data_IF_621928648773
#
_entry.id   IF_621928648773
#
_cell.length_a   1.000
_cell.length_b   1.000
_cell.length_c   1.000
_cell.angle_alpha   90.00
_cell.angle_beta   90.00
_cell.angle_gamma   90.00
#
_symmetry.space_group_name_H-M   'P 1'
#
loop_
_entity.id
_entity.type
_entity.pdbx_description
1 polymer ?
#
# COMPACT_ATOMS: atom_id res chain seq x y z
N UNK A 1 -5.96 -49.70 -8.72
CA UNK A 1 -6.71 -48.76 -9.39
C UNK A 1 -8.06 -49.03 -9.32
N UNK A 2 -8.83 -48.92 -8.35
CA UNK A 2 -10.14 -49.05 -7.85
C UNK A 2 -11.00 -48.49 -9.25
N UNK A 3 -12.00 -49.12 -9.51
CA UNK A 3 -12.55 -48.69 -10.92
C UNK A 3 -13.89 -47.71 -10.14
N UNK A 4 -14.16 -48.09 -8.66
CA UNK A 4 -15.39 -47.71 -8.41
C UNK A 4 -15.44 -46.07 -7.15
N UNK A 5 -13.73 -45.76 -7.08
CA UNK A 5 -13.44 -44.39 -6.52
C UNK A 5 -13.11 -43.67 -8.13
N UNK A 6 -12.89 -43.97 -9.17
CA UNK A 6 -13.04 -43.33 -10.35
C UNK A 6 -14.74 -42.53 -10.53
N UNK A 7 -15.39 -43.45 -10.90
CA UNK A 7 -16.69 -43.59 -10.76
C UNK A 7 -17.52 -42.84 -9.52
N UNK A 8 -17.08 -42.94 -8.86
CA UNK A 8 -17.84 -41.79 -7.90
C UNK A 8 -17.28 -40.66 -8.14
N UNK A 9 -16.05 -40.52 -8.11
CA UNK A 9 -15.24 -39.29 -8.62
C UNK A 9 -15.62 -38.23 -9.33
N UNK A 10 -16.38 -38.80 -10.74
CA UNK A 10 -16.94 -38.37 -11.98
C UNK A 10 -18.58 -38.08 -11.58
N UNK A 11 -18.94 -38.88 -10.99
CA UNK A 11 -20.07 -38.40 -10.32
C UNK A 11 -20.78 -36.96 -9.20
N UNK A 12 -19.64 -36.98 -8.86
CA UNK A 12 -19.34 -36.00 -7.62
C UNK A 12 -18.94 -34.44 -8.31
N UNK A 13 -17.96 -34.90 -9.47
CA UNK A 13 -17.67 -33.77 -10.88
C UNK A 13 -19.05 -33.66 -11.47
N UNK A 14 -20.07 -34.24 -11.78
CA UNK A 14 -20.91 -33.57 -12.46
C UNK A 14 -22.34 -33.06 -11.55
N UNK A 15 -22.23 -33.54 -10.41
CA UNK A 15 -22.85 -32.73 -9.35
C UNK A 15 -22.26 -31.14 -9.22
N UNK A 16 -21.22 -31.27 -9.02
CA UNK A 16 -20.16 -29.87 -8.90
C UNK A 16 -20.33 -28.83 -10.12
N UNK A 17 -20.23 -29.17 -11.32
CA UNK A 17 -21.02 -28.85 -12.69
C UNK A 17 -22.26 -28.15 -12.83
N UNK A 18 -23.10 -29.21 -12.37
CA UNK A 18 -24.40 -28.73 -12.12
C UNK A 18 -24.54 -27.75 -10.83
N UNK A 19 -24.35 -27.64 -9.82
CA UNK A 19 -24.44 -26.40 -8.60
C UNK A 19 -23.84 -25.42 -9.40
N UNK A 20 -22.49 -25.64 -9.81
CA UNK A 20 -21.69 -24.15 -10.30
C UNK A 20 -22.83 -23.58 -11.88
N UNK A 21 -23.59 -24.42 -12.93
CA UNK A 21 -24.46 -23.74 -13.25
C UNK A 21 -25.73 -22.69 -13.19
N UNK A 22 -26.27 -23.67 -11.92
CA UNK A 22 -27.26 -22.80 -11.24
C UNK A 22 -26.77 -21.64 -10.63
N UNK A 23 -25.60 -21.93 -10.13
CA UNK A 23 -24.76 -20.34 -9.35
C UNK A 23 -24.32 -19.27 -10.13
N UNK A 24 -23.87 -19.86 -11.46
CA UNK A 24 -23.79 -18.51 -12.51
C UNK A 24 -25.38 -18.33 -13.11
N UNK A 25 -26.03 -18.90 -13.22
CA UNK A 25 -27.67 -18.09 -13.64
C UNK A 25 -28.27 -17.67 -12.38
N UNK A 26 -28.13 -18.01 -11.35
CA UNK A 26 -28.52 -17.03 -10.31
C UNK A 26 -27.59 -15.49 -10.33
N UNK A 27 -26.20 -15.85 -10.22
CA UNK A 27 -25.83 -14.41 -10.25
C UNK A 27 -26.24 -13.53 -11.60
N UNK A 28 -26.08 -14.25 -12.55
CA UNK A 28 -26.42 -13.31 -13.93
C UNK A 28 -28.05 -12.81 -13.80
N UNK A 29 -28.78 -13.17 -13.28
CA UNK A 29 -29.86 -13.20 -13.14
C UNK A 29 -29.78 -11.79 -11.54
N UNK A 30 -29.39 -11.77 -10.77
CA UNK A 30 -28.98 -10.67 -10.01
C UNK A 30 -28.01 -9.50 -10.75
N UNK A 31 -27.47 -9.55 -11.43
CA UNK A 31 -26.63 -8.72 -12.54
C UNK A 31 -27.24 -8.05 -12.95
N UNK A 32 -28.57 -8.79 -13.78
CA UNK A 32 -29.79 -8.16 -14.84
C UNK A 32 -30.74 -7.59 -14.18
N UNK A 33 -31.11 -7.18 -12.45
CA UNK A 33 -31.65 -6.88 -11.72
C UNK A 33 -31.46 -5.90 -11.42
N UNK A 34 -29.69 -5.82 -11.21
CA UNK A 34 -29.26 -4.50 -10.69
C UNK A 34 -28.97 -3.54 -11.71
N UNK A 35 -28.51 -4.19 -12.86
CA UNK A 35 -28.62 -3.10 -14.30
C UNK A 35 -29.83 -2.24 -14.02
N UNK A 36 -30.79 -3.27 -14.28
CA UNK A 36 -32.35 -2.89 -14.56
C UNK A 36 -32.93 -1.72 -13.78
N UNK A 37 -32.62 -1.65 -12.44
CA UNK A 37 -32.49 -0.74 -11.04
C UNK A 37 -31.64 0.69 -11.22
N UNK A 38 -30.30 0.32 -11.62
CA UNK A 38 -29.64 1.35 -11.74
C UNK A 38 -29.97 2.25 -13.29
N UNK A 39 -30.86 1.77 -14.47
CA UNK A 39 -30.62 2.49 -15.36
C UNK A 39 -32.21 3.37 -14.80
N UNK A 40 -32.42 4.59 -14.90
CA UNK A 40 -32.98 5.87 -14.76
C UNK A 40 -34.54 5.14 -15.60
N UNK A 41 -35.78 5.30 -15.02
CA UNK A 41 -37.00 4.67 -16.08
C UNK A 41 -36.95 5.77 -17.06
N UNK A 42 -37.44 5.36 -17.85
CA UNK A 42 -37.72 6.04 -19.43
C UNK A 42 -39.33 7.08 -19.00
N UNK A 43 -38.50 8.39 -18.30
CA UNK A 43 -39.79 9.34 -18.72
C UNK A 43 -40.12 9.97 -20.56
N UNK A 44 -41.12 9.78 -20.27
CA UNK A 44 -41.47 9.99 -21.64
C UNK A 44 -41.02 11.11 -22.13
N UNK A 45 -40.64 11.77 -23.15
CA UNK A 45 -39.77 13.02 -23.38
C UNK A 45 -40.64 13.27 -24.75
N UNK A 46 -41.36 14.59 -24.42
CA UNK A 46 -41.92 15.35 -25.02
C UNK A 46 -40.82 16.31 -25.65
N UNK A 47 -41.10 16.41 -26.83
CA UNK A 47 -40.54 17.33 -27.85
C UNK A 47 -38.73 16.98 -28.18
N UNK A 48 -38.36 16.84 -29.18
CA UNK A 48 -37.17 16.98 -30.15
C UNK A 48 -36.90 18.80 -31.06
N UNK A 49 -35.77 19.04 -31.24
CA UNK A 49 -35.44 20.24 -31.85
C UNK A 49 -34.42 20.62 -30.11
N UNK A 50 -33.22 21.12 -30.26
CA UNK A 50 -32.59 21.70 -31.43
C UNK A 50 -30.98 21.61 -31.15
N UNK A 51 -30.19 21.42 -32.03
CA UNK A 51 -29.03 22.29 -32.87
C UNK A 51 -27.91 22.80 -31.56
N UNK A 52 -26.59 22.73 -32.19
CA UNK A 52 -25.62 23.66 -32.20
C UNK A 52 -24.91 24.03 -31.01
N UNK A 53 -23.24 23.68 -30.95
CA UNK A 53 -22.49 24.60 -30.61
C UNK A 53 -22.28 25.91 -30.35
N UNK A 54 -21.36 25.76 -29.03
CA UNK A 54 -20.55 26.74 -28.94
C UNK A 54 -19.04 26.70 -27.73
N UNK A 55 -18.27 26.59 -28.20
CA UNK A 55 -16.83 26.58 -27.54
C UNK A 55 -16.44 27.72 -26.24
N UNK A 56 -15.66 27.21 -26.14
CA UNK A 56 -15.11 28.39 -25.38
C UNK A 56 -15.34 29.25 -23.99
N UNK A 57 -15.52 28.86 -22.70
CA UNK A 57 -15.07 30.30 -21.55
C UNK A 57 -14.09 29.60 -20.25
N UNK A 58 -12.67 29.84 -20.71
CA UNK A 58 -11.43 30.03 -20.01
C UNK A 58 -11.99 30.30 -18.34
N UNK A 59 -10.69 29.30 -17.60
CA UNK A 59 -9.83 30.23 -16.53
C UNK A 59 -10.97 30.28 -14.89
N UNK A 60 -9.90 28.96 -14.09
CA UNK A 60 -10.03 29.18 -13.03
C UNK A 60 -10.01 27.62 -12.04
N UNK A 61 -8.58 28.14 -11.78
CA UNK A 61 -7.67 26.19 -11.78
C UNK A 61 -7.94 26.51 -9.57
N UNK A 62 -8.81 26.59 -9.25
CA UNK A 62 -9.07 26.52 -7.86
C UNK A 62 -10.19 25.86 -6.83
N UNK A 63 -10.45 25.05 -8.06
CA UNK A 63 -12.27 24.48 -7.37
C UNK A 63 -12.18 22.91 -7.82
N UNK A 64 -11.28 22.38 -7.81
CA UNK A 64 -11.20 20.47 -8.31
C UNK A 64 -11.49 19.96 -7.38
N UNK A 65 -11.06 20.43 -6.16
CA UNK A 65 -11.04 19.53 -4.77
C UNK A 65 -12.54 19.38 -3.73
N UNK A 66 -13.34 20.43 -4.06
CA UNK A 66 -14.22 20.98 -3.45
C UNK A 66 -15.44 19.94 -4.22
N UNK A 67 -16.14 20.18 -5.16
CA UNK A 67 -17.07 19.11 -5.80
C UNK A 67 -16.56 17.88 -5.77
N UNK A 68 -15.87 16.91 -5.38
CA UNK A 68 -15.50 15.75 -5.05
C UNK A 68 -16.24 15.13 -3.90
N UNK A 69 -17.02 15.72 -3.30
CA UNK A 69 -17.76 15.27 -2.05
C UNK A 69 -18.95 14.42 -2.08
N UNK A 70 -18.81 13.78 -3.26
CA UNK A 70 -20.59 12.78 -3.30
C UNK A 70 -19.88 11.95 -4.56
N UNK A 71 -18.47 11.64 -5.27
CA UNK A 71 -18.38 10.90 -6.11
C UNK A 71 -17.40 10.08 -6.11
N UNK A 72 -17.36 9.12 -4.88
CA UNK A 72 -16.02 8.29 -4.49
C UNK A 72 -16.83 6.77 -5.54
N UNK A 73 -16.15 6.18 -5.94
CA UNK A 73 -15.82 4.76 -6.69
C UNK A 73 -16.03 4.00 -5.71
N UNK A 74 -16.43 2.52 -5.12
CA UNK A 74 -16.40 1.52 -3.65
C UNK A 74 -14.57 1.61 -4.18
N UNK A 75 -13.95 1.38 -4.98
CA UNK A 75 -12.50 1.64 -5.06
C UNK A 75 -11.98 2.54 -4.36
N UNK A 76 -12.88 3.26 -5.02
CA UNK A 76 -11.55 5.06 -4.45
C UNK A 76 -12.05 5.19 -3.40
N UNK A 77 -12.85 5.05 -2.66
CA UNK A 77 -13.22 4.82 -1.24
C UNK A 77 -12.62 3.72 -0.39
N UNK A 78 -12.04 2.72 -0.92
CA UNK A 78 -11.02 1.83 0.04
C UNK A 78 -9.73 2.11 -0.14
N UNK A 79 -9.25 2.65 -1.05
CA UNK A 79 -8.52 3.28 -1.25
C UNK A 79 -7.65 4.40 -0.66
N UNK A 80 -8.83 5.61 -0.68
CA UNK A 80 -9.04 6.36 0.53
C UNK A 80 -8.88 6.25 2.05
N UNK A 81 -9.41 5.11 2.27
CA UNK A 81 -9.58 4.68 3.69
C UNK A 81 -8.47 3.86 4.23
N UNK A 82 -7.80 3.04 3.28
CA UNK A 82 -6.47 2.59 3.32
C UNK A 82 -5.22 3.61 3.69
N UNK A 83 -5.38 4.91 3.00
CA UNK A 83 -4.76 5.89 3.63
C UNK A 83 -4.71 6.81 4.82
N UNK A 84 -5.73 6.62 4.25
CA UNK A 84 -6.51 7.03 6.27
C UNK A 84 -6.09 6.37 6.95
N UNK A 85 -6.53 5.14 7.43
CA UNK A 85 -5.72 4.00 8.76
C UNK A 85 -4.18 4.52 8.59
N UNK A 86 -3.44 4.40 7.74
CA UNK A 86 -2.24 4.75 7.63
C UNK A 86 -1.80 6.34 8.41
N UNK A 87 -2.71 7.44 7.66
CA UNK A 87 -2.02 8.42 8.40
C UNK A 87 -2.20 8.75 10.12
N UNK A 88 -3.26 7.56 10.44
CA UNK A 88 -3.93 8.06 11.90
C UNK A 88 -2.54 7.48 12.93
N UNK A 89 -1.86 6.59 12.64
CA UNK A 89 -1.08 5.86 13.73
C UNK A 89 0.21 6.88 14.05
N UNK A 90 0.14 7.77 15.12
CA UNK A 90 0.98 8.76 15.52
C UNK A 90 1.86 7.95 16.39
N UNK A 91 1.49 6.57 16.62
CA UNK A 91 2.56 5.96 17.94
C UNK A 91 2.32 4.39 17.07
N UNK A 92 2.73 4.85 16.16
CA UNK A 92 3.06 3.03 15.68
C UNK A 92 3.64 2.42 16.47
N UNK A 93 3.06 1.04 17.20
CA UNK A 93 3.52 -0.11 18.16
C UNK A 93 4.57 -0.62 17.67
N UNK A 94 5.84 -0.78 17.99
CA UNK A 94 7.19 -1.43 17.53
C UNK A 94 6.50 -2.36 16.57
N UNK A 95 5.75 -3.59 17.06
CA UNK A 95 4.70 -4.94 16.45
C UNK A 95 4.86 -4.01 14.72
N UNK A 96 3.50 -3.06 14.91
CA UNK A 96 3.22 -2.35 13.63
C UNK A 96 4.23 -1.86 12.58
N UNK A 97 5.26 -1.29 13.51
CA UNK A 97 6.51 -0.71 12.91
C UNK A 97 7.35 -1.92 12.22
N UNK A 98 7.83 -2.79 12.87
CA UNK A 98 8.31 -4.28 12.14
C UNK A 98 7.83 -4.89 10.98
N UNK A 99 6.02 -4.86 10.80
CA UNK A 99 5.48 -5.98 10.14
C UNK A 99 5.76 -4.65 8.89
N UNK A 100 5.60 -3.32 9.20
CA UNK A 100 5.70 -2.33 7.68
C UNK A 100 6.92 -2.52 7.48
N UNK A 101 7.96 -2.81 8.17
CA UNK A 101 9.58 -2.52 7.95
C UNK A 101 9.46 -4.30 6.91
N UNK A 102 9.20 -5.02 7.32
CA UNK A 102 9.34 -6.40 7.09
C UNK A 102 8.43 -6.39 5.63
N UNK A 103 6.83 -6.00 5.54
CA UNK A 103 6.23 -5.76 3.91
C UNK A 103 6.92 -4.77 2.77
N UNK A 104 7.75 -3.89 3.25
CA UNK A 104 7.96 -3.10 2.54
C UNK A 104 9.83 -3.84 2.10
N UNK A 105 10.16 -4.35 3.08
CA UNK A 105 11.86 -5.25 2.61
C UNK A 105 10.97 -6.59 1.47
N UNK A 106 10.20 -7.10 1.59
CA UNK A 106 9.65 -8.33 1.27
C UNK A 106 8.65 -7.67 -0.45
N UNK A 107 8.15 -6.46 -0.38
CA UNK A 107 7.97 -5.72 -2.00
C UNK A 107 9.60 -5.46 -2.44
N UNK A 108 10.67 -5.12 -2.08
CA UNK A 108 12.02 -5.04 -2.60
C UNK A 108 12.25 -5.95 -3.11
N UNK A 109 12.43 -7.06 -2.41
CA UNK A 109 12.53 -8.02 -2.95
C UNK A 109 11.90 -8.78 -4.05
N UNK A 110 10.72 -8.51 -4.16
CA UNK A 110 9.50 -9.01 -5.01
C UNK A 110 9.93 -8.40 -6.41
N UNK A 111 10.34 -6.82 -6.59
CA UNK A 111 10.35 -6.36 -7.64
C UNK A 111 11.98 -6.89 -7.73
N UNK A 112 12.58 -6.81 -7.35
CA UNK A 112 14.38 -7.43 -7.76
C UNK A 112 14.09 -8.88 -8.42
N UNK A 113 13.21 -9.89 -8.13
CA UNK A 113 12.94 -10.99 -8.58
C UNK A 113 12.13 -10.58 -9.73
N UNK A 114 11.30 -10.07 -9.87
CA UNK A 114 10.78 -9.38 -11.28
C UNK A 114 11.28 -8.88 -12.13
N UNK A 115 12.74 -8.12 -12.30
CA UNK A 115 13.51 -7.48 -13.38
C UNK A 115 14.79 -8.81 -13.05
N UNK A 116 15.35 -9.76 -12.73
CA UNK A 116 15.98 -10.82 -12.52
C UNK A 116 15.01 -12.24 -13.31
N UNK A 117 15.72 -11.95 -14.69
CA UNK A 117 15.00 -12.82 -15.66
C UNK A 117 15.27 -14.69 -15.90
N UNK A 118 14.24 -15.00 -15.07
CA UNK A 118 13.88 -16.47 -14.96
C UNK A 118 15.12 -17.17 -15.07
N UNK A 119 15.81 -16.87 -13.91
CA UNK A 119 17.19 -17.86 -13.09
C UNK A 119 16.35 -18.64 -12.39
N UNK A 120 16.15 -20.17 -12.95
CA UNK A 120 15.67 -21.03 -11.93
C UNK A 120 16.53 -21.06 -10.94
N UNK A 121 15.44 -21.10 -9.81
CA UNK A 121 16.15 -21.11 -8.41
C UNK A 121 15.83 -22.74 -8.42
N UNK A 122 17.16 -23.17 -8.14
CA UNK A 122 17.74 -24.48 -7.92
C UNK A 122 17.20 -24.56 -6.37
N UNK A 123 17.10 -25.88 -6.65
CA UNK A 123 16.05 -26.59 -5.17
C UNK A 123 16.30 -26.12 -4.04
N UNK A 124 15.49 -26.15 -3.06
CA UNK A 124 16.04 -25.96 -1.68
C UNK A 124 17.35 -26.46 -0.76
N UNK A 125 17.76 -25.45 -0.33
CA UNK A 125 19.71 -25.50 -0.47
C UNK A 125 19.05 -26.70 0.91
N UNK A 126 20.37 -27.74 1.05
CA UNK A 126 20.33 -28.96 1.38
C UNK A 126 20.87 -28.55 2.71
N UNK A 127 19.60 -29.22 3.67
CA UNK A 127 20.03 -29.00 5.31
C UNK A 127 20.42 -30.62 5.88
N UNK A 128 21.51 -30.11 6.01
CA UNK A 128 22.28 -31.20 6.89
C UNK A 128 22.67 -31.05 8.57
N UNK A 129 22.16 -31.96 9.34
CA UNK A 129 23.20 -31.46 10.98
C UNK A 129 24.64 -32.75 10.75
N UNK A 130 24.58 -32.01 10.63
CA UNK A 130 26.23 -32.32 11.30
C UNK A 130 26.55 -33.25 12.71
N UNK A 131 27.42 -33.91 12.75
CA UNK A 131 27.49 -34.81 14.00
C UNK A 131 27.60 -34.39 15.21
N UNK A 132 27.99 -32.79 15.38
CA UNK A 132 27.77 -32.01 16.47
C UNK A 132 26.82 -31.70 16.80
N UNK A 133 25.37 -31.90 15.78
CA UNK A 133 23.90 -31.71 16.62
C UNK A 133 23.81 -29.74 15.82
N UNK A 134 24.72 -29.41 14.57
CA UNK A 134 25.08 -28.37 14.16
C UNK A 134 24.00 -28.44 12.88
N UNK A 135 23.05 -27.15 12.78
CA UNK A 135 22.37 -27.51 11.52
C UNK A 135 23.47 -26.72 10.67
N UNK A 136 23.70 -27.17 9.58
CA UNK A 136 24.70 -26.41 8.37
C UNK A 136 23.37 -26.55 6.98
N UNK A 137 23.61 -24.96 6.61
CA UNK A 137 22.83 -25.13 5.57
C UNK A 137 23.65 -24.27 4.56
N UNK A 138 24.03 -25.03 3.39
CA UNK A 138 24.20 -24.75 2.05
C UNK A 138 23.58 -23.92 0.96
N UNK A 139 23.70 -22.28 1.09
CA UNK A 139 23.09 -21.45 0.37
C UNK A 139 23.55 -20.78 -0.72
N UNK A 140 22.54 -20.32 -1.67
CA UNK A 140 23.83 -19.26 -2.61
C UNK A 140 24.65 -18.32 -2.15
N UNK A 141 26.07 -18.47 -2.93
CA UNK A 141 26.93 -17.51 -2.15
C UNK A 141 26.50 -16.13 -2.56
N UNK A 142 26.12 -15.26 -4.23
CA UNK A 142 25.56 -14.43 -4.64
C UNK A 142 24.31 -13.42 -4.22
N UNK A 143 23.04 -14.88 -3.52
CA UNK A 143 21.94 -14.02 -3.20
C UNK A 143 23.15 -13.57 -1.64
N UNK A 144 23.49 -14.04 -1.08
CA UNK A 144 24.38 -13.56 0.42
C UNK A 144 25.28 -12.37 0.20
N UNK A 145 25.80 -12.25 -1.35
CA UNK A 145 26.54 -10.91 -1.27
C UNK A 145 25.30 -10.14 -1.36
N UNK A 146 24.55 -10.44 -2.30
CA UNK A 146 23.61 -9.39 -2.37
C UNK A 146 22.65 -9.08 -1.61
N UNK A 147 22.53 -9.63 -0.27
CA UNK A 147 21.49 -9.17 0.22
C UNK A 147 22.50 -8.49 1.51
N UNK A 148 23.93 -8.98 1.23
CA UNK A 148 24.84 -8.01 2.23
C UNK A 148 25.48 -6.62 2.29
N UNK A 149 25.12 -6.55 0.16
CA UNK A 149 25.41 -5.61 -0.36
C UNK A 149 23.88 -4.62 0.08
N UNK A 150 23.00 -5.09 -0.58
CA UNK A 150 21.52 -4.46 0.13
C UNK A 150 21.20 -3.61 0.97
N UNK A 151 22.03 -4.17 2.78
CA UNK A 151 22.41 -3.65 3.53
C UNK A 151 22.83 -2.42 3.76
N UNK A 152 24.06 -3.10 3.01
CA UNK A 152 24.88 -1.70 2.89
C UNK A 152 24.48 -0.46 2.33
N UNK A 153 23.86 -0.93 1.67
CA UNK A 153 22.99 0.35 0.88
C UNK A 153 22.09 0.77 1.56
N UNK A 154 21.13 0.31 2.37
CA UNK A 154 19.93 0.64 3.50
C UNK A 154 20.58 1.45 4.24
N UNK A 155 22.14 0.91 4.73
CA UNK A 155 22.79 1.88 5.92
C UNK A 155 22.95 3.19 5.10
N UNK A 156 23.91 2.85 4.01
CA UNK A 156 24.25 4.47 3.61
C UNK A 156 22.64 5.71 3.02
N UNK A 157 21.74 4.69 2.70
CA UNK A 157 21.01 5.59 2.75
C UNK A 157 20.48 6.19 3.90
N UNK A 158 19.90 5.86 4.92
CA UNK A 158 19.53 5.97 6.17
C UNK A 158 20.87 7.13 6.56
N UNK A 159 21.75 6.97 6.79
CA UNK A 159 22.82 8.07 6.92
C UNK A 159 22.84 9.09 6.43
N UNK A 160 22.78 9.12 4.84
CA UNK A 160 22.52 10.49 3.92
C UNK A 160 21.53 11.17 4.58
N UNK A 161 20.56 10.83 4.52
CA UNK A 161 19.17 10.85 4.97
C UNK A 161 19.15 11.87 6.31
N UNK A 162 19.39 10.94 7.12
CA UNK A 162 19.87 11.88 8.53
C UNK A 162 20.84 12.91 8.58
N UNK A 163 21.95 13.32 7.62
CA UNK A 163 23.38 14.03 7.49
C UNK A 163 22.43 15.18 6.34
N UNK A 164 21.76 14.61 5.74
CA UNK A 164 20.62 15.77 5.01
C UNK A 164 20.07 17.07 5.75
N UNK A 165 19.24 16.45 7.13
CA UNK A 165 18.75 16.61 8.00
C UNK A 165 19.10 17.56 8.95
N UNK A 166 20.25 16.83 9.40
CA UNK A 166 20.91 17.65 10.43
C UNK A 166 21.33 19.42 9.39
N UNK A 167 22.15 19.19 8.34
CA UNK A 167 22.35 20.37 7.21
C UNK A 167 21.34 21.20 7.10
N UNK A 168 19.90 20.59 6.62
CA UNK A 168 19.18 21.45 6.86
C UNK A 168 18.41 22.04 7.97
N UNK A 169 18.51 21.40 9.55
CA UNK A 169 18.06 22.13 10.56
C UNK A 169 19.39 23.12 11.25
N UNK A 170 20.46 22.78 10.71
CA UNK A 170 21.81 24.25 10.42
C UNK A 170 21.18 25.53 9.65
N UNK A 171 20.88 25.36 8.37
CA UNK A 171 20.41 26.39 7.58
C UNK A 171 18.66 27.08 7.78
N UNK A 172 18.17 26.61 8.53
CA UNK A 172 16.55 26.81 8.65
C UNK A 172 16.35 27.44 9.85
N UNK A 173 17.68 27.13 10.81
CA UNK A 173 17.15 27.46 11.90
C UNK A 173 16.99 29.02 12.08
N UNK A 174 16.11 29.18 12.34
CA UNK A 174 15.65 30.91 12.53
C UNK A 174 16.98 31.41 13.86
N UNK A 175 17.11 32.47 13.48
CA UNK A 175 18.18 33.04 14.38
C UNK A 175 18.35 33.21 15.67
N UNK A 176 17.55 32.42 16.85
CA UNK A 176 16.80 32.17 18.04
C UNK A 176 18.51 32.64 18.84
N UNK A 177 18.30 33.93 19.30
CA UNK A 177 19.24 34.68 20.11
C UNK A 177 19.69 33.76 21.32
N UNK A 178 20.94 32.86 21.18
CA UNK A 178 21.51 32.63 22.50
C UNK A 178 21.66 31.34 22.29
N UNK A 179 22.84 30.03 21.86
CA UNK A 179 22.86 28.97 22.29
C UNK A 179 24.37 28.91 22.58
N UNK A 180 24.66 28.56 23.37
CA UNK A 180 25.99 28.82 24.09
C UNK A 180 26.69 27.23 23.13
N UNK A 181 25.96 26.10 23.33
CA UNK A 181 26.90 24.95 22.43
C UNK A 181 25.88 24.51 21.16
N UNK A 182 26.18 23.05 20.34
CA UNK A 182 25.21 22.45 19.77
C UNK A 182 24.09 21.61 20.07
N UNK A 183 24.37 21.07 21.86
CA UNK A 183 23.80 20.48 22.65
C UNK A 183 22.75 20.96 22.79
N UNK A 184 22.53 22.54 23.61
CA UNK A 184 21.84 23.76 23.23
C UNK A 184 21.08 24.06 22.22
N UNK A 185 21.57 23.93 21.04
CA UNK A 185 20.84 24.30 20.42
C UNK A 185 19.48 23.24 20.25
N UNK A 186 19.72 22.09 20.07
CA UNK A 186 19.44 20.37 19.62
C UNK A 186 18.03 20.69 21.15
N UNK A 187 18.54 20.44 22.20
CA UNK A 187 17.51 20.82 23.21
C UNK A 187 16.40 21.90 22.89
N UNK A 188 16.81 23.25 22.71
CA UNK A 188 15.59 24.41 22.40
C UNK A 188 15.31 23.74 21.09
N UNK A 189 15.69 23.30 20.37
CA UNK A 189 14.95 22.64 18.88
C UNK A 189 13.97 21.35 19.43
N UNK A 190 14.37 21.17 20.33
CA UNK A 190 13.15 19.62 20.95
C UNK A 190 12.17 20.77 22.00
N UNK A 191 12.40 21.66 22.72
CA UNK A 191 11.19 22.21 23.64
C UNK A 191 10.41 23.02 22.62
N UNK A 192 11.05 23.75 20.96
CA UNK A 192 9.75 24.48 20.74
C UNK A 192 9.12 23.03 19.36
N UNK A 193 9.27 21.98 19.46
CA UNK A 193 8.33 20.98 19.15
C UNK A 193 7.67 20.84 20.13
N UNK A 194 7.70 20.14 21.16
CA UNK A 194 6.88 20.44 22.44
C UNK A 194 5.63 21.46 22.68
N UNK A 195 6.01 22.56 22.58
CA UNK A 195 5.20 23.97 22.00
C UNK A 195 4.74 23.55 21.09
N UNK A 196 5.16 23.33 20.12
CA UNK A 196 3.93 23.58 18.72
C UNK A 196 2.89 22.27 18.91
N UNK A 197 3.64 21.34 19.27
CA UNK A 197 2.84 20.17 19.85
C UNK A 197 1.31 20.35 20.89
N UNK A 198 1.97 21.14 21.83
CA UNK A 198 0.98 21.34 22.63
C UNK A 198 -0.02 22.57 22.35
N UNK A 199 0.23 23.59 21.61
CA UNK A 199 -0.67 24.25 20.40
C UNK A 199 -1.70 24.02 19.51
N UNK A 200 -1.05 22.52 19.06
CA UNK A 200 -2.09 22.06 17.83
C UNK A 200 -2.85 21.12 19.10
N UNK A 201 -2.55 20.98 20.30
CA UNK A 201 -3.88 19.82 20.73
C UNK A 201 -4.69 20.55 21.44
N UNK A 202 -4.70 21.55 22.01
CA UNK A 202 -5.42 22.58 22.76
C UNK A 202 -5.84 23.48 21.26
N UNK A 203 -5.77 23.79 19.74
CA UNK A 203 -6.55 24.39 19.17
C UNK A 203 -7.65 23.31 18.28
N UNK A 204 -7.53 21.67 18.80
CA UNK A 204 -8.78 20.55 18.68
C UNK A 204 -9.82 20.72 19.36
N UNK A 205 -10.36 21.38 20.46
CA UNK A 205 -10.56 20.92 21.18
C UNK A 205 -11.76 22.39 21.66
N UNK A 206 -12.02 23.22 20.55
CA UNK A 206 -13.90 24.17 20.24
C UNK A 206 -14.06 23.51 19.04
#
# INVERSE_FOLDING_TARGET
MDLNEYASKLKNLKRKRMNLVVKNSKETKRERTLHQLNQKPAVYSMNAQSDEESDQASKGNDNVEKNKLFGYSIREYEQWKKREDRSKLDSAKYGDLAKSTYDKEVQRLSARRDNLEKTKLEEEGSRTVNNQGKIVIEDNPDLIDKLAESVRQTAKERYAKIQRKLQHRDVTAVPSTGFVNEKNKQFNAKLDRQAKKMEHSDSGND
#
